data_IF_433503524170
#
_entry.id   IF_433503524170
#
_cell.length_a   1.000
_cell.length_b   1.000
_cell.length_c   1.000
_cell.angle_alpha   90.00
_cell.angle_beta   90.00
_cell.angle_gamma   90.00
#
_symmetry.space_group_name_H-M   'P 1'
#
loop_
_entity.id
_entity.type
_entity.pdbx_description
1 polymer ?
#
# COMPACT_ATOMS: atom_id res chain seq x y z
N UNK A 1 -3.87 -39.50 55.50
CA UNK A 1 -3.61 -39.97 54.12
C UNK A 1 -4.38 -39.62 52.98
N UNK A 2 -5.99 -40.05 52.89
CA UNK A 2 -6.29 -40.24 51.56
C UNK A 2 -6.61 -38.91 50.55
N UNK A 3 -6.66 -37.49 51.59
CA UNK A 3 -7.41 -36.49 51.60
C UNK A 3 -6.61 -35.45 50.87
N UNK A 4 -4.62 -35.39 51.35
CA UNK A 4 -3.88 -34.90 50.34
C UNK A 4 -3.27 -35.82 48.90
N UNK A 5 -3.73 -37.00 48.41
CA UNK A 5 -3.67 -37.69 47.88
C UNK A 5 -4.94 -37.39 45.97
N UNK A 6 -6.16 -37.36 46.96
CA UNK A 6 -6.98 -36.51 46.08
C UNK A 6 -6.84 -35.24 45.76
N UNK A 7 -6.33 -34.12 47.06
CA UNK A 7 -5.90 -32.92 46.47
C UNK A 7 -4.57 -32.73 44.91
N UNK A 8 -3.52 -33.66 45.48
CA UNK A 8 -2.60 -33.73 44.34
C UNK A 8 -3.36 -34.54 42.89
N UNK A 9 -4.45 -35.24 42.59
CA UNK A 9 -4.63 -36.11 41.66
C UNK A 9 -5.71 -34.89 41.05
N UNK A 10 -6.26 -33.92 41.72
CA UNK A 10 -6.96 -33.03 41.11
C UNK A 10 -5.88 -31.59 40.73
N UNK A 11 -5.04 -31.42 41.21
CA UNK A 11 -3.88 -30.92 41.13
C UNK A 11 -3.64 -30.85 39.69
N UNK A 12 -3.11 -32.43 39.03
CA UNK A 12 -2.59 -33.18 38.35
C UNK A 12 -3.50 -32.75 37.06
N UNK A 13 -4.35 -33.02 37.09
CA UNK A 13 -5.92 -33.16 35.94
C UNK A 13 -5.80 -31.70 35.87
N UNK A 14 -6.36 -30.24 36.29
CA UNK A 14 -6.54 -29.06 36.13
C UNK A 14 -4.66 -28.35 35.59
N UNK A 15 -3.68 -29.32 36.05
CA UNK A 15 -2.75 -29.00 34.86
C UNK A 15 -2.55 -29.86 33.69
N UNK A 16 -3.18 -30.61 33.83
CA UNK A 16 -3.30 -31.46 32.15
C UNK A 16 -4.52 -30.62 31.31
N UNK A 17 -5.39 -30.36 31.73
CA UNK A 17 -6.02 -29.70 31.82
C UNK A 17 -6.15 -28.15 30.72
N UNK A 18 -5.47 -27.48 31.49
CA UNK A 18 -4.56 -26.43 31.55
C UNK A 18 -3.66 -26.02 30.07
N UNK A 19 -2.79 -27.40 30.27
CA UNK A 19 -1.89 -27.46 29.48
C UNK A 19 -2.83 -28.21 27.91
N UNK A 20 -3.83 -28.87 27.90
CA UNK A 20 -4.65 -29.52 27.35
C UNK A 20 -5.42 -28.11 26.29
N UNK A 21 -5.72 -26.80 26.68
CA UNK A 21 -6.34 -25.87 26.26
C UNK A 21 -4.70 -24.63 25.92
N UNK A 22 -3.77 -25.08 26.69
CA UNK A 22 -2.25 -24.26 26.01
C UNK A 22 -2.07 -24.90 24.76
N UNK A 23 -2.49 -26.32 24.76
CA UNK A 23 -2.01 -26.76 23.36
C UNK A 23 -3.30 -26.72 22.31
N UNK A 24 -4.04 -26.46 21.77
CA UNK A 24 -5.26 -24.96 20.90
C UNK A 24 -3.97 -25.00 20.24
N UNK A 25 -3.83 -26.07 19.25
CA UNK A 25 -2.33 -25.63 19.01
C UNK A 25 -1.68 -24.89 17.97
N UNK A 26 -0.37 -24.28 18.10
CA UNK A 26 0.56 -23.37 17.28
C UNK A 26 0.00 -23.70 15.56
N UNK A 27 -0.21 -24.87 15.65
CA UNK A 27 0.01 -25.29 14.08
C UNK A 27 -1.57 -25.18 13.76
N UNK A 28 -2.61 -25.60 14.43
CA UNK A 28 -4.03 -24.99 13.93
C UNK A 28 -4.11 -23.24 13.73
N UNK A 29 -3.32 -22.70 14.53
CA UNK A 29 -3.23 -20.87 14.45
C UNK A 29 -2.32 -21.08 13.13
N UNK A 30 -1.33 -21.71 12.80
CA UNK A 30 -0.29 -21.61 11.58
C UNK A 30 -1.46 -22.18 10.68
N UNK A 31 -2.09 -22.96 10.26
CA UNK A 31 -3.21 -23.20 9.35
C UNK A 31 -3.83 -22.36 8.69
N UNK A 32 -5.04 -21.42 10.29
CA UNK A 32 -5.92 -20.73 9.89
C UNK A 32 -5.00 -19.83 9.21
N UNK A 33 -3.86 -18.79 10.03
CA UNK A 33 -3.15 -18.00 9.31
C UNK A 33 -2.76 -17.92 7.82
N UNK A 34 -2.15 -19.51 7.33
CA UNK A 34 -2.36 -19.39 5.60
C UNK A 34 -3.14 -19.60 4.85
N UNK A 35 -4.48 -20.61 5.53
CA UNK A 35 -5.70 -20.63 4.89
C UNK A 35 -6.50 -19.41 4.73
N UNK A 36 -6.23 -18.13 5.32
CA UNK A 36 -6.89 -16.92 5.43
C UNK A 36 -5.97 -16.04 3.93
N UNK A 37 -4.51 -16.24 4.01
CA UNK A 37 -3.76 -15.60 3.31
C UNK A 37 -3.83 -16.41 1.82
N UNK A 38 -4.19 -17.94 1.84
CA UNK A 38 -4.39 -18.16 0.18
C UNK A 38 -5.73 -17.98 -0.23
N UNK A 39 -6.76 -17.70 0.89
CA UNK A 39 -8.08 -17.06 0.14
C UNK A 39 -7.88 -15.76 0.03
N UNK A 40 -7.47 -14.30 0.66
CA UNK A 40 -7.26 -12.97 0.57
C UNK A 40 -6.32 -12.71 -0.19
N UNK A 41 -5.14 -13.18 0.57
CA UNK A 41 -3.94 -12.44 0.26
C UNK A 41 -3.51 -11.76 1.17
N UNK A 42 -3.83 -11.39 1.83
CA UNK A 42 -4.20 -10.35 3.06
C UNK A 42 -4.81 -10.90 4.64
N UNK A 43 -4.31 -11.22 5.29
CA UNK A 43 -4.73 -11.90 6.88
C UNK A 43 -4.52 -11.43 7.73
N UNK A 44 -5.45 -10.24 8.80
CA UNK A 44 -5.42 -9.64 9.65
C UNK A 44 -5.09 -10.30 11.08
N UNK A 45 -4.51 -10.38 11.53
CA UNK A 45 -3.86 -11.02 13.22
C UNK A 45 -4.51 -10.81 14.16
N UNK A 46 -5.68 -9.68 14.29
CA UNK A 46 -6.42 -9.40 15.52
C UNK A 46 -7.72 -9.88 15.21
N UNK A 47 -8.55 -10.16 13.83
CA UNK A 47 -9.45 -10.97 13.54
C UNK A 47 -9.32 -12.66 13.45
N UNK A 48 -7.92 -13.07 13.43
CA UNK A 48 -7.92 -14.21 13.41
C UNK A 48 -7.77 -14.49 15.01
N UNK A 49 -7.06 -13.69 15.81
CA UNK A 49 -7.14 -13.97 17.08
C UNK A 49 -8.23 -13.90 17.91
N UNK A 50 -9.12 -12.97 17.41
CA UNK A 50 -10.67 -13.27 17.85
C UNK A 50 -11.33 -14.47 17.70
N UNK A 51 -11.00 -15.10 16.24
CA UNK A 51 -11.93 -15.85 15.54
C UNK A 51 -11.07 -17.20 16.43
N UNK A 52 -10.02 -17.53 16.25
CA UNK A 52 -9.67 -18.41 17.02
C UNK A 52 -9.64 -18.69 18.26
N UNK A 53 -9.51 -17.40 19.72
CA UNK A 53 -10.04 -17.30 20.87
C UNK A 53 -8.68 -16.85 21.51
N UNK A 54 -7.64 -16.53 20.66
CA UNK A 54 -6.47 -16.59 21.57
C UNK A 54 -5.88 -15.26 21.23
N UNK A 55 -4.61 -14.82 22.50
CA UNK A 55 -4.30 -13.90 22.80
C UNK A 55 -3.18 -13.34 21.20
N UNK A 56 -3.41 -12.01 20.92
CA UNK A 56 -2.45 -11.73 20.24
C UNK A 56 -1.52 -11.96 19.63
N UNK A 57 -0.74 -11.69 21.20
CA UNK A 57 1.17 -12.06 21.19
C UNK A 57 1.24 -13.44 20.40
N UNK A 58 0.54 -13.99 20.48
CA UNK A 58 0.50 -15.54 20.29
C UNK A 58 0.36 -15.76 18.38
N UNK A 59 -0.05 -14.83 18.04
CA UNK A 59 -0.73 -14.46 16.98
C UNK A 59 0.49 -14.01 15.74
N UNK A 60 0.66 -12.93 16.78
CA UNK A 60 2.32 -12.18 16.14
C UNK A 60 3.37 -13.02 15.93
N UNK A 61 3.72 -13.92 17.06
CA UNK A 61 4.75 -14.66 17.10
C UNK A 61 4.50 -15.99 16.11
N UNK A 62 3.68 -16.18 15.89
CA UNK A 62 3.71 -17.30 15.08
C UNK A 62 3.53 -16.97 13.66
N UNK A 63 2.98 -15.72 13.16
CA UNK A 63 3.15 -14.82 11.75
C UNK A 63 4.52 -14.49 11.58
N UNK A 64 5.21 -13.84 12.33
CA UNK A 64 6.56 -13.80 12.69
C UNK A 64 7.90 -15.22 11.86
N UNK A 65 7.18 -16.20 12.71
CA UNK A 65 7.64 -17.28 12.14
C UNK A 65 7.24 -18.13 10.50
N UNK A 66 6.07 -17.65 10.35
CA UNK A 66 5.01 -18.07 9.20
C UNK A 66 6.29 -17.09 7.85
N UNK A 67 6.61 -15.52 7.93
CA UNK A 67 7.31 -15.13 7.33
C UNK A 67 8.87 -15.10 7.04
N UNK A 68 9.17 -15.79 8.36
CA UNK A 68 10.49 -16.21 8.17
C UNK A 68 10.48 -17.66 7.41
N UNK A 69 10.41 -18.64 7.50
CA UNK A 69 9.78 -19.59 6.50
C UNK A 69 9.25 -19.24 5.19
N UNK A 70 8.97 -18.14 4.34
CA UNK A 70 7.98 -17.87 3.31
C UNK A 70 8.87 -16.22 3.30
N UNK A 71 9.45 -16.57 2.34
CA UNK A 71 9.64 -15.05 1.79
C UNK A 71 8.89 -14.05 1.17
N UNK A 72 7.53 -14.79 0.75
CA UNK A 72 6.92 -14.31 -0.43
C UNK A 72 5.67 -13.68 0.67
N UNK A 73 5.76 -13.67 1.85
CA UNK A 73 5.11 -13.03 2.65
C UNK A 73 5.35 -11.91 3.53
N UNK A 74 4.71 -10.85 4.13
CA UNK A 74 5.56 -9.70 4.70
C UNK A 74 4.75 -9.28 5.72
N UNK A 75 5.42 -8.81 7.13
CA UNK A 75 4.58 -8.52 8.08
C UNK A 75 4.04 -7.16 7.63
N UNK A 76 3.09 -6.36 8.16
CA UNK A 76 2.83 -4.95 7.88
C UNK A 76 1.66 -4.79 9.06
N UNK A 77 1.92 -3.70 10.10
CA UNK A 77 1.05 -3.44 10.93
C UNK A 77 -0.13 -4.45 12.16
N UNK A 78 0.70 -5.40 12.42
CA UNK A 78 -0.58 -6.72 13.02
C UNK A 78 -1.08 -7.67 11.75
N UNK A 79 -0.48 -7.57 10.25
CA UNK A 79 -1.16 -7.98 8.94
C UNK A 79 -0.26 -8.55 8.47
N UNK A 80 -0.85 -9.89 7.52
CA UNK A 80 0.41 -10.52 6.94
C UNK A 80 -0.24 -10.25 5.70
N UNK A 81 0.91 -10.04 4.61
CA UNK A 81 0.51 -9.90 3.53
C UNK A 81 1.22 -10.22 2.43
N UNK A 82 0.48 -11.15 1.33
CA UNK A 82 1.51 -11.93 0.35
C UNK A 82 1.69 -11.13 -0.84
N UNK A 83 2.96 -11.44 -1.73
CA UNK A 83 3.23 -10.71 -2.58
C UNK A 83 2.45 -10.44 -3.73
N UNK A 84 1.26 -11.62 -4.37
CA UNK A 84 0.19 -11.66 -5.21
C UNK A 84 -0.87 -10.52 -4.73
N UNK A 85 -0.97 -10.23 -3.03
CA UNK A 85 -1.70 -9.17 -2.80
C UNK A 85 -1.43 -7.94 -3.79
N UNK A 86 -0.14 -7.72 -3.46
CA UNK A 86 0.63 -6.48 -3.87
C UNK A 86 0.52 -6.58 -5.49
N UNK A 87 0.92 -7.92 -6.61
CA UNK A 87 0.60 -8.13 -8.09
C UNK A 87 -0.60 -7.23 -8.24
N UNK A 88 -2.06 -7.93 -7.60
CA UNK A 88 -3.27 -7.31 -7.58
C UNK A 88 -3.42 -5.93 -7.38
N UNK A 89 -2.80 -5.25 -6.46
CA UNK A 89 -2.83 -3.94 -6.33
C UNK A 89 -2.37 -3.05 -7.17
N UNK A 90 -1.30 -3.45 -7.70
CA UNK A 90 -0.28 -2.57 -8.71
C UNK A 90 -1.27 -3.10 -9.65
N UNK A 91 -1.98 -4.20 -10.69
CA UNK A 91 -2.78 -3.76 -11.47
C UNK A 91 -3.69 -2.82 -11.40
N UNK A 92 -4.25 -3.23 -10.22
CA UNK A 92 -5.43 -1.71 -10.06
C UNK A 92 -4.92 -0.61 -10.51
N UNK A 93 -3.98 -0.17 -9.49
CA UNK A 93 -3.24 0.97 -9.59
C UNK A 93 -2.91 1.05 -10.66
N UNK A 94 -3.11 0.36 -11.62
CA UNK A 94 -2.07 0.68 -13.03
C UNK A 94 -3.26 0.98 -14.29
N UNK A 95 -4.61 0.28 -13.63
CA UNK A 95 -5.34 0.23 -14.50
C UNK A 95 -6.35 1.95 -13.81
N UNK A 96 -6.38 2.34 -12.82
CA UNK A 96 -6.71 3.46 -12.18
C UNK A 96 -5.59 4.87 -12.72
N UNK A 97 -4.41 4.00 -12.93
CA UNK A 97 -3.61 5.31 -13.55
C UNK A 97 -3.79 5.44 -15.43
N UNK A 98 -3.63 4.40 -16.08
CA UNK A 98 -4.33 4.72 -17.46
C UNK A 98 -5.46 5.58 -17.41
N UNK A 99 -6.25 5.19 -17.07
CA UNK A 99 -7.93 6.05 -16.58
C UNK A 99 -7.43 7.36 -16.29
N UNK A 100 -6.77 7.98 -15.67
CA UNK A 100 -6.66 9.31 -15.23
C UNK A 100 -5.93 9.92 -15.55
N UNK A 101 -4.52 9.16 -16.40
CA UNK A 101 -3.25 9.83 -16.72
C UNK A 101 -2.15 10.02 -15.08
N UNK A 102 -3.00 10.41 -13.95
CA UNK A 102 -2.02 10.43 -13.23
C UNK A 102 -2.68 10.09 -11.37
N UNK A 103 -2.41 9.63 -10.81
CA UNK A 103 -2.24 9.20 -9.38
C UNK A 103 -1.43 9.32 -8.63
N UNK A 104 -2.30 9.91 -7.28
CA UNK A 104 -1.58 10.27 -5.84
C UNK A 104 -1.57 9.45 -4.82
N UNK A 105 -0.05 8.54 -4.58
CA UNK A 105 0.20 7.86 -3.66
C UNK A 105 -0.27 7.88 -2.21
N UNK A 106 -0.55 8.87 -1.79
CA UNK A 106 -0.95 9.25 -0.64
C UNK A 106 -2.33 9.32 -0.83
N UNK A 107 -3.28 8.61 -1.50
CA UNK A 107 -4.80 8.60 -1.95
C UNK A 107 -4.79 6.89 -2.04
N UNK A 108 -3.83 6.55 -2.74
CA UNK A 108 -3.64 5.30 -2.80
C UNK A 108 -3.88 4.67 -1.05
N UNK A 109 -2.81 5.34 -0.60
CA UNK A 109 -2.58 4.64 0.77
C UNK A 109 -3.31 4.49 1.91
N UNK A 110 -4.18 6.01 1.58
CA UNK A 110 -5.24 6.08 2.92
C UNK A 110 -6.70 4.94 1.65
N UNK A 111 -6.72 4.40 0.70
CA UNK A 111 -7.98 3.67 0.50
C UNK A 111 -7.28 2.20 0.26
N UNK A 112 -6.32 1.61 0.41
CA UNK A 112 -5.76 0.08 0.88
C UNK A 112 -5.55 0.54 2.00
N UNK A 113 -5.64 0.93 2.89
CA UNK A 113 -4.96 1.20 4.89
C UNK A 113 -3.85 1.04 4.91
N UNK A 114 -2.73 1.07 4.28
CA UNK A 114 -1.25 1.06 4.36
C UNK A 114 -0.52 2.70 4.68
N UNK A 115 0.48 2.27 4.76
CA UNK A 115 1.80 3.41 5.25
C UNK A 115 2.06 3.38 3.41
N UNK A 116 2.50 5.13 3.21
CA UNK A 116 2.33 5.79 1.80
C UNK A 116 3.94 5.22 1.89
N UNK A 117 4.92 4.98 2.14
CA UNK A 117 6.13 4.40 2.29
C UNK A 117 6.16 3.14 1.82
N UNK A 118 5.66 2.51 2.55
CA UNK A 118 5.22 0.98 2.31
C UNK A 118 5.00 1.11 0.95
N UNK A 119 3.57 1.85 0.60
CA UNK A 119 2.69 1.26 -0.45
C UNK A 119 3.90 1.97 -1.84
N UNK A 120 5.09 3.05 -1.66
CA UNK A 120 5.89 3.37 -2.68
C UNK A 120 6.80 2.16 -2.98
N UNK A 121 7.49 1.98 -1.64
CA UNK A 121 8.73 0.45 -2.06
C UNK A 121 7.94 -0.41 -2.65
N UNK A 122 6.61 -0.82 -2.59
CA UNK A 122 6.23 -1.62 -3.37
C UNK A 122 5.62 -1.51 -4.42
N UNK A 123 5.12 -0.25 -4.92
CA UNK A 123 4.82 -0.03 -6.66
C UNK A 123 6.27 0.06 -6.97
N UNK A 124 7.34 0.85 -6.65
CA UNK A 124 8.18 0.92 -7.08
C UNK A 124 9.29 -0.37 -7.32
N UNK A 125 8.95 -1.49 -6.99
CA UNK A 125 9.62 -2.94 -7.51
C UNK A 125 8.88 -3.30 -8.32
N UNK A 126 7.41 -2.69 -8.66
CA UNK A 126 6.52 -3.42 -10.34
C UNK A 126 6.69 -1.96 -10.92
N UNK A 127 7.33 -1.36 -11.21
CA UNK A 127 7.07 0.03 -12.00
C UNK A 127 7.82 -0.73 -13.46
N UNK A 128 7.64 -1.07 -14.49
CA UNK A 128 7.92 -1.31 -15.62
C UNK A 128 7.86 -2.64 -15.54
N UNK A 129 7.02 -3.05 -14.96
CA UNK A 129 6.67 -4.93 -14.93
C UNK A 129 5.08 -4.86 -15.54
N UNK A 130 4.33 -4.58 -13.89
CA UNK A 130 2.62 -4.11 -14.03
C UNK A 130 2.50 -2.99 -13.96
N UNK A 131 3.19 -2.29 -13.46
CA UNK A 131 2.80 -0.47 -14.03
C UNK A 131 3.61 0.46 -14.59
N UNK A 132 2.77 0.81 -15.60
CA UNK A 132 3.33 1.41 -16.70
C UNK A 132 3.08 2.98 -16.73
N UNK A 133 3.99 3.47 -15.57
CA UNK A 133 4.16 4.73 -15.14
C UNK A 133 5.54 4.97 -14.85
N UNK A 134 5.44 6.36 -14.37
CA UNK A 134 7.01 7.06 -13.58
C UNK A 134 6.20 7.50 -11.91
N UNK A 135 7.23 7.33 -11.14
CA UNK A 135 6.65 7.76 -9.84
C UNK A 135 7.82 9.06 -9.99
N UNK A 136 7.31 10.35 -9.19
CA UNK A 136 7.90 11.28 -9.29
C UNK A 136 7.19 12.11 -7.98
N UNK A 137 7.82 12.27 -6.78
CA UNK A 137 7.65 12.97 -5.80
C UNK A 137 6.09 12.88 -4.99
N UNK A 138 5.62 11.23 -4.47
CA UNK A 138 4.93 10.42 -4.42
C UNK A 138 3.37 10.30 -5.31
N UNK A 139 3.84 10.77 -6.56
CA UNK A 139 3.02 10.37 -7.69
C UNK A 139 3.50 9.82 -8.65
N UNK A 140 2.34 8.92 -9.26
CA UNK A 140 2.57 8.17 -10.27
C UNK A 140 1.91 8.57 -12.02
N UNK A 141 2.86 9.08 -12.85
CA UNK A 141 2.19 9.69 -14.26
C UNK A 141 2.29 8.39 -15.48
N UNK A 142 1.44 8.49 -16.25
CA UNK A 142 2.04 8.02 -17.67
C UNK A 142 2.68 8.71 -18.31
N UNK A 143 3.61 8.12 -19.54
CA UNK A 143 4.23 8.61 -20.28
C UNK A 143 3.44 9.09 -20.86
N UNK A 144 2.39 9.36 -22.07
CA UNK A 144 1.35 9.78 -22.32
C UNK A 144 0.81 11.57 -21.73
N UNK A 145 0.27 11.55 -20.90
CA UNK A 145 -0.17 12.59 -19.57
C UNK A 145 1.25 13.09 -19.39
N UNK A 146 2.51 13.05 -18.86
CA UNK A 146 3.57 13.70 -18.97
C UNK A 146 4.05 14.38 -20.34
N UNK A 147 3.61 13.39 -21.84
CA UNK A 147 3.80 14.11 -23.24
C UNK A 147 3.27 14.71 -23.57
N UNK A 148 1.65 15.22 -23.19
CA UNK A 148 0.56 16.21 -23.10
C UNK A 148 0.81 17.46 -22.21
N UNK A 149 1.42 17.26 -21.29
CA UNK A 149 1.73 18.31 -20.25
C UNK A 149 3.23 19.30 -21.09
N UNK A 150 3.66 18.19 -21.72
CA UNK A 150 4.85 18.86 -22.52
C UNK A 150 4.54 19.75 -23.80
N UNK A 151 3.85 19.38 -23.99
CA UNK A 151 3.45 19.77 -25.35
C UNK A 151 2.63 21.19 -24.81
N UNK A 152 1.71 20.86 -23.96
CA UNK A 152 1.02 21.95 -23.47
C UNK A 152 2.27 23.20 -23.28
N UNK A 153 3.51 23.27 -22.18
CA UNK A 153 3.99 24.02 -21.73
C UNK A 153 4.80 24.79 -23.04
N UNK A 154 4.90 24.06 -23.80
CA UNK A 154 5.90 24.48 -25.44
C UNK A 154 4.86 24.84 -25.91
N UNK A 155 3.82 25.14 -25.68
CA UNK A 155 2.90 25.57 -26.78
C UNK A 155 2.07 27.18 -26.28
N UNK A 156 2.70 27.06 -24.76
CA UNK A 156 2.38 28.07 -24.16
C UNK A 156 3.74 29.09 -24.42
N UNK A 157 4.31 28.72 -24.15
CA UNK A 157 6.03 29.48 -23.59
C UNK A 157 6.13 29.69 -25.34
N UNK A 158 6.59 29.19 -26.77
CA UNK A 158 6.44 29.66 -28.58
C UNK A 158 5.12 30.71 -28.56
N UNK A 159 4.16 30.86 -27.84
CA UNK A 159 2.93 31.54 -28.24
C UNK A 159 3.24 33.06 -27.52
N UNK A 160 4.42 33.05 -26.56
CA UNK A 160 5.04 34.18 -25.96
C UNK A 160 5.70 35.43 -26.93
N UNK A 161 5.11 36.37 -27.53
CA UNK A 161 5.50 36.95 -28.40
C UNK A 161 6.42 38.22 -27.75
N UNK A 162 6.69 39.01 -26.57
CA UNK A 162 7.07 39.54 -25.85
C UNK A 162 7.86 38.42 -24.68
N UNK A 163 9.49 39.60 -24.07
CA UNK A 163 9.94 38.49 -22.59
C UNK A 163 9.02 38.67 -21.82
N UNK A 164 8.71 37.47 -21.14
CA UNK A 164 7.52 37.45 -20.41
C UNK A 164 7.95 36.48 -18.73
N UNK A 165 8.33 37.36 -17.53
CA UNK A 165 8.67 36.42 -16.79
C UNK A 165 8.29 35.07 -16.60
N UNK A 166 9.34 33.96 -16.46
CA UNK A 166 8.49 32.45 -15.64
C UNK A 166 6.83 32.02 -14.91
N UNK A 167 7.63 33.62 -13.75
CA UNK A 167 6.56 33.31 -12.85
C UNK A 167 4.77 33.70 -13.48
N UNK A 168 5.22 34.37 -14.20
CA UNK A 168 4.01 34.83 -15.37
C UNK A 168 2.58 34.00 -16.04
N UNK A 169 4.04 33.18 -16.63
CA UNK A 169 3.69 32.40 -17.79
C UNK A 169 2.92 30.77 -16.96
N UNK A 170 3.92 30.89 -15.38
CA UNK A 170 3.73 29.43 -14.51
C UNK A 170 1.83 30.10 -13.90
N UNK A 171 1.73 31.19 -13.37
CA UNK A 171 0.33 31.58 -12.90
C UNK A 171 -0.43 31.29 -14.11
N UNK A 172 -0.56 31.68 -15.40
CA UNK A 172 -1.50 31.50 -16.32
C UNK A 172 -1.89 30.27 -16.71
N UNK A 173 -0.39 29.31 -17.02
CA UNK A 173 -0.86 27.79 -16.95
C UNK A 173 -1.73 27.02 -15.84
N UNK A 174 -1.45 27.16 -14.43
CA UNK A 174 -1.80 26.75 -13.35
C UNK A 174 -3.19 27.69 -13.49
N UNK A 175 -3.82 28.41 -13.67
CA UNK A 175 -5.16 29.28 -14.14
C UNK A 175 -5.99 28.03 -15.23
N UNK A 176 -5.36 27.79 -16.30
CA UNK A 176 -6.01 26.80 -17.45
C UNK A 176 -5.84 25.59 -17.18
N UNK A 177 -5.13 25.08 -16.36
CA UNK A 177 -5.18 23.60 -15.62
C UNK A 177 -6.74 23.42 -14.89
N UNK A 178 -7.21 24.29 -14.22
CA UNK A 178 -7.56 24.60 -13.16
C UNK A 178 -9.51 24.53 -13.69
N UNK A 179 -9.18 25.29 -14.86
CA UNK A 179 -10.58 25.33 -15.49
C UNK A 179 -10.85 24.59 -16.35
N UNK A 180 -9.95 23.28 -16.60
CA UNK A 180 -9.83 22.17 -17.21
C UNK A 180 -10.49 21.09 -16.42
N UNK A 181 -10.00 21.12 -15.31
CA UNK A 181 -10.65 19.98 -14.42
C UNK A 181 -11.89 19.74 -13.79
N UNK A 182 -12.43 20.90 -13.62
CA UNK A 182 -14.04 20.75 -12.95
C UNK A 182 -14.54 19.62 -13.55
N UNK A 183 -14.37 18.87 -14.41
CA UNK A 183 -15.09 17.47 -14.92
C UNK A 183 -14.71 16.38 -14.09
N UNK A 184 -13.44 16.54 -13.17
CA UNK A 184 -12.98 15.22 -12.72
C UNK A 184 -12.45 15.08 -11.46
N UNK A 185 -12.58 15.17 -10.51
CA UNK A 185 -11.80 15.31 -9.08
C UNK A 185 -10.30 15.61 -8.49
N UNK A 186 -10.74 16.60 -7.55
CA UNK A 186 -9.55 17.55 -7.21
C UNK A 186 -8.67 17.06 -7.04
N UNK A 187 -7.35 17.23 -7.40
CA UNK A 187 -5.63 16.73 -7.37
C UNK A 187 -4.61 17.95 -7.45
N UNK A 188 -5.01 18.71 -6.71
CA UNK A 188 -4.20 20.47 -6.62
C UNK A 188 -2.42 20.55 -6.18
N UNK A 189 -2.03 19.44 -5.47
CA UNK A 189 -0.83 19.59 -4.93
C UNK A 189 0.45 19.30 -6.35
N UNK A 190 0.05 17.93 -6.99
CA UNK A 190 1.20 17.50 -7.41
C UNK A 190 1.47 18.04 -8.98
N UNK A 191 0.26 17.92 -9.39
CA UNK A 191 0.38 18.49 -11.29
C UNK A 191 1.34 19.65 -11.17
N UNK A 192 1.83 20.58 -10.43
CA UNK A 192 2.58 21.81 -9.88
C UNK A 192 3.88 21.56 -9.90
N UNK A 193 4.06 20.64 -9.06
CA UNK A 193 5.61 19.79 -8.94
C UNK A 193 6.44 19.51 -10.80
N UNK A 194 5.38 18.49 -11.34
CA UNK A 194 5.62 18.07 -12.45
C UNK A 194 6.03 18.88 -13.91
N UNK A 195 4.91 19.89 -13.68
CA UNK A 195 4.90 21.26 -14.46
C UNK A 195 6.55 22.11 -14.48
N UNK A 196 6.44 22.17 -13.46
CA UNK A 196 8.10 23.08 -12.99
C UNK A 196 9.26 22.16 -13.38
N UNK A 197 9.22 20.92 -12.86
CA UNK A 197 9.91 20.05 -13.35
C UNK A 197 10.40 20.00 -15.31
N UNK A 198 9.14 19.85 -15.75
CA UNK A 198 9.13 19.68 -17.09
C UNK A 198 9.63 21.28 -17.91
N UNK A 199 9.12 22.41 -17.25
CA UNK A 199 9.27 23.97 -17.44
C UNK A 199 10.78 24.41 -17.28
N UNK A 200 11.79 23.49 -16.21
CA UNK A 200 13.00 23.41 -16.20
C UNK A 200 14.27 22.61 -16.74
N UNK A 201 13.14 21.77 -17.16
CA UNK A 201 14.02 20.49 -18.60
C UNK A 201 13.89 21.24 -19.40
N UNK A 202 12.97 22.43 -20.40
CA UNK A 202 12.81 22.88 -21.26
C UNK A 202 14.18 24.05 -20.90
N UNK A 203 14.41 24.61 -20.40
CA UNK A 203 15.36 26.01 -20.15
C UNK A 203 17.08 25.05 -19.94
N UNK A 204 16.58 24.51 -19.53
CA UNK A 204 18.27 23.48 -19.07
C UNK A 204 18.79 22.99 -20.71
#
# INVERSE_FOLDING_TARGET
MDAELLELQRLFQATQESKAKEFITKERLKAEVETEINRIGRASLVDIASAVGVELVHCERVAEQIVAEKPDLTFVQGEIVADSYWDTVAEEVNEALQESGQVVVGELAKRFNVGSELLTRVLESRIGKLIQGKLEAGQLYTPAHVSRIRAVVRGAVRALTVPTALSAVWSCLQKQLREGDDASSGGVSGEGVLFQSVLSGLFN
#
